data_IF_635808960306
#
_entry.id   IF_635808960306
#
_cell.length_a   1.000
_cell.length_b   1.000
_cell.length_c   1.000
_cell.angle_alpha   90.00
_cell.angle_beta   90.00
_cell.angle_gamma   90.00
#
_symmetry.space_group_name_H-M   'P 1'
#
loop_
_entity.id
_entity.type
_entity.pdbx_description
1 polymer ?
#
# COMPACT_ATOMS: atom_id res chain seq x y z
N UNK A 1 13.56 -17.37 25.29
CA UNK A 1 14.01 -15.92 25.59
C UNK A 1 13.89 -14.99 23.95
N UNK A 2 12.10 -14.66 23.88
CA UNK A 2 11.86 -13.77 22.87
C UNK A 2 13.23 -12.86 22.75
N UNK A 3 14.01 -12.40 21.66
CA UNK A 3 14.27 -11.29 21.02
C UNK A 3 13.81 -10.61 20.95
N UNK A 4 13.03 -9.35 21.40
CA UNK A 4 12.14 -8.15 21.29
C UNK A 4 13.55 -7.38 20.53
N UNK A 5 13.60 -7.61 19.45
CA UNK A 5 14.32 -6.91 18.13
C UNK A 5 13.42 -5.79 18.15
N UNK A 6 13.08 -4.56 18.15
CA UNK A 6 12.58 -3.39 17.82
C UNK A 6 12.66 -3.70 16.41
N UNK A 7 11.96 -4.36 15.76
CA UNK A 7 11.56 -4.58 14.12
C UNK A 7 11.10 -3.69 13.74
N UNK A 8 11.44 -2.28 13.54
CA UNK A 8 10.65 -1.17 13.02
C UNK A 8 10.64 -1.80 11.25
N UNK A 9 9.06 -2.01 10.77
CA UNK A 9 8.47 -2.65 9.67
C UNK A 9 8.46 -1.77 9.09
N UNK A 10 9.26 -1.45 7.66
CA UNK A 10 8.80 -0.28 6.40
C UNK A 10 8.23 -0.60 5.56
N UNK A 11 7.03 -0.61 5.51
CA UNK A 11 6.14 -1.10 4.37
C UNK A 11 6.59 0.04 3.03
N UNK A 12 6.58 -0.59 1.75
CA UNK A 12 7.19 0.26 0.62
C UNK A 12 8.17 0.52 0.45
N UNK A 13 9.01 -0.16 1.19
CA UNK A 13 10.82 0.17 1.31
C UNK A 13 11.17 -1.30 0.43
N UNK A 14 10.61 -2.31 0.18
CA UNK A 14 11.00 -3.98 -0.02
C UNK A 14 9.41 -4.76 0.11
N UNK A 15 9.96 -6.23 -0.50
CA UNK A 15 8.52 -6.75 -0.44
C UNK A 15 8.75 -7.67 1.16
N UNK A 16 7.45 -7.85 1.68
CA UNK A 16 7.04 -7.88 3.25
C UNK A 16 7.29 -9.53 3.14
N UNK A 17 7.71 -10.28 4.05
CA UNK A 17 8.20 -11.76 4.12
C UNK A 17 6.82 -11.82 6.04
N UNK A 18 6.76 -13.41 5.28
CA UNK A 18 5.76 -13.96 6.58
C UNK A 18 5.57 -13.29 7.80
N UNK A 19 7.16 -13.41 8.26
CA UNK A 19 7.68 -13.41 9.41
C UNK A 19 7.58 -11.86 9.63
N UNK A 20 7.68 -11.19 8.53
CA UNK A 20 6.84 -9.75 8.97
C UNK A 20 5.84 -9.49 9.77
N UNK A 21 4.82 -10.91 8.95
CA UNK A 21 3.47 -10.47 9.24
C UNK A 21 3.00 -10.92 10.52
N UNK A 22 3.76 -11.86 11.14
CA UNK A 22 3.86 -12.16 12.14
C UNK A 22 4.39 -11.22 13.91
N UNK A 23 5.53 -10.81 13.39
CA UNK A 23 5.95 -9.60 14.20
C UNK A 23 4.90 -8.16 14.20
N UNK A 24 4.11 -7.69 13.58
CA UNK A 24 3.41 -7.31 13.34
C UNK A 24 2.06 -7.58 14.46
N UNK A 25 1.67 -8.66 14.29
CA UNK A 25 0.37 -9.21 14.96
C UNK A 25 0.90 -9.38 16.44
N UNK A 26 1.94 -9.45 16.55
CA UNK A 26 2.85 -9.39 17.78
C UNK A 26 3.19 -8.29 18.52
N UNK A 27 3.03 -7.55 17.65
CA UNK A 27 3.36 -5.52 18.52
C UNK A 27 4.51 -5.00 18.02
N UNK A 28 4.85 -5.56 17.08
CA UNK A 28 5.78 -5.18 16.06
C UNK A 28 5.33 -3.70 15.60
N UNK A 29 6.54 -2.58 15.62
CA UNK A 29 5.85 -1.22 15.00
C UNK A 29 6.31 -0.99 13.61
N UNK A 30 5.26 -0.42 12.75
CA UNK A 30 5.16 -0.93 11.36
C UNK A 30 5.23 0.95 11.01
N UNK A 31 5.93 1.27 9.81
CA UNK A 31 5.88 2.78 9.34
C UNK A 31 5.83 2.85 8.12
N UNK A 32 5.52 3.75 6.95
CA UNK A 32 5.63 3.54 5.98
C UNK A 32 6.96 4.36 5.70
N UNK A 33 7.02 3.97 4.28
CA UNK A 33 8.52 4.32 3.67
C UNK A 33 8.12 5.90 3.35
N UNK A 34 9.11 6.70 4.12
CA UNK A 34 8.99 8.41 3.22
C UNK A 34 9.77 8.85 2.21
N UNK A 35 10.23 7.75 1.22
CA UNK A 35 11.10 8.26 0.69
C UNK A 35 10.22 9.22 -0.45
N UNK A 36 11.10 10.14 -1.17
CA UNK A 36 10.17 11.35 -1.86
C UNK A 36 10.12 9.90 -3.70
N UNK A 37 10.50 9.37 -3.77
CA UNK A 37 10.41 8.11 -4.85
C UNK A 37 9.22 7.38 -4.40
N UNK A 38 9.09 6.68 -3.08
CA UNK A 38 7.69 6.06 -2.66
C UNK A 38 6.67 6.78 -3.24
N UNK A 39 6.57 8.24 -2.43
CA UNK A 39 5.76 8.95 -2.15
C UNK A 39 4.88 8.91 -3.82
N UNK A 40 6.14 9.45 -4.67
CA UNK A 40 6.01 9.96 -6.17
C UNK A 40 5.16 8.82 -7.06
N UNK A 41 5.69 7.39 -6.42
CA UNK A 41 4.53 6.56 -7.09
C UNK A 41 3.67 6.07 -6.96
N UNK A 42 2.83 6.35 -5.76
CA UNK A 42 1.87 6.85 -5.05
C UNK A 42 0.95 7.38 -5.97
N UNK A 43 1.50 8.99 -5.86
CA UNK A 43 0.59 9.98 -6.36
C UNK A 43 0.80 9.41 -8.47
N UNK A 44 1.57 9.58 -8.95
CA UNK A 44 1.55 8.62 -10.06
C UNK A 44 0.26 7.57 -10.54
N UNK A 45 -0.07 6.47 -9.13
CA UNK A 45 -1.44 6.49 -9.50
C UNK A 45 -2.72 7.01 -9.47
N UNK A 46 -2.82 8.02 -8.38
CA UNK A 46 -3.67 9.18 -8.59
C UNK A 46 -3.68 9.82 -10.43
N UNK A 47 -3.05 10.46 -10.39
CA UNK A 47 -2.53 11.12 -11.73
C UNK A 47 -3.48 9.94 -12.79
N UNK A 48 -3.09 9.11 -13.27
CA UNK A 48 -3.45 7.81 -13.93
C UNK A 48 -4.75 7.80 -14.20
N UNK A 49 -5.29 7.44 -12.54
CA UNK A 49 -6.72 6.99 -12.26
C UNK A 49 -7.47 8.43 -12.33
N UNK A 50 -7.58 9.58 -12.41
CA UNK A 50 -7.73 10.79 -13.00
C UNK A 50 -7.62 11.36 -14.41
N UNK A 51 -6.49 11.06 -14.88
CA UNK A 51 -6.95 10.97 -16.41
C UNK A 51 -7.49 9.79 -17.36
N UNK A 52 -7.55 8.60 -16.90
CA UNK A 52 -8.17 7.57 -17.50
C UNK A 52 -9.98 7.73 -16.85
N UNK A 53 -10.34 8.35 -15.49
CA UNK A 53 -11.52 8.64 -15.64
C UNK A 53 -12.16 9.61 -16.22
N UNK A 54 -11.59 10.66 -16.91
CA UNK A 54 -12.01 11.63 -17.80
C UNK A 54 -11.56 11.39 -19.59
N UNK A 55 -11.07 10.06 -19.57
CA UNK A 55 -10.77 9.87 -20.97
C UNK A 55 -12.02 8.90 -21.40
N UNK A 56 -12.29 7.49 -20.29
CA UNK A 56 -12.54 6.77 -20.62
C UNK A 56 -14.03 6.41 -19.66
N UNK A 57 -14.31 7.39 -18.59
CA UNK A 57 -15.10 7.53 -18.16
C UNK A 57 -15.84 6.20 -17.01
N UNK A 58 -15.77 4.85 -17.59
CA UNK A 58 -15.93 3.66 -16.71
C UNK A 58 -14.73 2.76 -16.30
N UNK A 59 -15.07 2.85 -15.04
CA UNK A 59 -13.64 1.89 -14.29
C UNK A 59 -14.23 1.29 -13.36
N UNK A 60 -14.10 -0.10 -13.20
CA UNK A 60 -15.34 -0.71 -12.16
C UNK A 60 -15.01 -0.74 -10.77
N UNK A 61 -16.06 -0.28 -10.22
CA UNK A 61 -16.13 -0.39 -8.64
C UNK A 61 -15.67 1.07 -8.54
N UNK A 62 -15.45 2.29 -9.40
CA UNK A 62 -14.84 3.57 -9.25
C UNK A 62 -16.46 4.41 -9.83
N UNK A 63 -16.50 4.28 -11.32
CA UNK A 63 -17.54 4.82 -11.73
C UNK A 63 -18.82 3.87 -12.19
N UNK A 64 -18.80 2.91 -12.10
CA UNK A 64 -20.07 1.63 -11.97
C UNK A 64 -19.94 0.91 -10.75
N UNK A 65 -20.77 0.51 -10.75
CA UNK A 65 -21.05 -0.63 -9.15
C UNK A 65 -20.13 -1.65 -8.96
N UNK A 66 -20.29 -2.68 -7.82
CA UNK A 66 -19.22 -3.52 -7.68
C UNK A 66 -20.33 -4.40 -7.70
N UNK A 67 -20.01 -5.90 -8.29
CA UNK A 67 -20.98 -7.11 -8.12
C UNK A 67 -21.52 -7.41 -9.98
N UNK A 68 -22.99 -8.09 -9.66
CA UNK A 68 -23.88 -7.91 -10.43
C UNK A 68 -25.06 -7.02 -10.92
N UNK A 69 -24.79 -5.88 -10.26
CA UNK A 69 -25.74 -4.41 -9.94
C UNK A 69 -25.46 -3.41 -11.07
#
# INVERSE_FOLDING_TARGET
MTNNNNHNITFGAQSLTIEDVVAIAQGAKANMNTSPEFTAKIDRGVAFLERLLKEEGVIYGVTTGYGDS
#
